data_IF_012399784838
#
_entry.id   IF_012399784838
#
_cell.length_a   1.000
_cell.length_b   1.000
_cell.length_c   1.000
_cell.angle_alpha   90.00
_cell.angle_beta   90.00
_cell.angle_gamma   90.00
#
_symmetry.space_group_name_H-M   'P 1'
#
loop_
_entity.id
_entity.type
_entity.pdbx_description
1 polymer ?
#
# COMPACT_ATOMS: atom_id res chain seq x y z
N UNK A 1 10.49 -17.39 3.00
CA UNK A 1 10.76 -16.31 4.16
C UNK A 1 11.95 -16.04 4.16
N UNK A 2 13.14 -17.10 4.02
CA UNK A 2 14.60 -17.21 5.09
C UNK A 2 15.03 -16.58 3.78
N UNK A 3 15.29 -16.95 2.65
CA UNK A 3 16.07 -16.59 1.74
C UNK A 3 15.70 -14.86 1.22
N UNK A 4 14.20 -14.01 1.37
CA UNK A 4 14.31 -12.68 1.01
C UNK A 4 14.93 -11.81 2.46
N UNK A 5 14.94 -12.81 4.05
CA UNK A 5 15.08 -11.90 5.11
C UNK A 5 16.60 -11.57 4.93
N UNK A 6 17.30 -12.99 4.55
CA UNK A 6 18.80 -12.76 4.18
C UNK A 6 18.96 -12.13 3.18
N UNK A 7 18.28 -11.40 2.76
CA UNK A 7 19.07 -10.49 0.83
C UNK A 7 20.54 -9.53 1.26
N UNK A 8 21.41 -9.45 1.15
CA UNK A 8 22.46 -8.61 1.00
C UNK A 8 22.67 -8.10 -0.56
N UNK A 9 21.69 -7.97 -1.44
CA UNK A 9 22.36 -7.91 -2.75
C UNK A 9 22.57 -6.18 -2.73
N UNK A 10 21.72 -5.42 -2.21
CA UNK A 10 22.07 -4.19 -2.25
C UNK A 10 23.10 -3.32 -1.08
N UNK A 11 23.76 -4.53 -0.33
CA UNK A 11 24.44 -3.54 0.62
C UNK A 11 25.62 -2.86 0.69
N UNK A 12 26.05 -2.90 -0.81
CA UNK A 12 26.96 -1.59 -0.60
C UNK A 12 26.71 -0.22 -1.11
N UNK A 13 25.45 -0.20 -1.26
CA UNK A 13 24.44 1.37 -1.58
C UNK A 13 23.66 1.59 -0.49
N UNK A 14 23.94 0.90 0.82
CA UNK A 14 22.77 1.57 1.68
C UNK A 14 23.64 2.15 2.88
N UNK A 15 23.13 3.06 3.61
CA UNK A 15 23.94 3.21 5.02
C UNK A 15 23.65 2.43 6.14
N UNK A 16 22.90 1.23 6.23
CA UNK A 16 22.95 0.48 7.61
C UNK A 16 22.65 -0.38 6.62
N UNK A 17 23.48 -2.21 7.32
CA UNK A 17 22.91 -3.19 6.68
C UNK A 17 21.55 -3.25 6.44
N UNK A 18 21.91 -3.90 5.31
CA UNK A 18 20.42 -4.86 4.44
C UNK A 18 19.49 -5.32 5.33
N UNK A 19 18.47 -4.59 5.72
CA UNK A 19 17.22 -5.39 6.55
C UNK A 19 15.72 -5.44 6.10
N UNK A 20 15.85 -6.27 5.01
CA UNK A 20 14.68 -6.81 4.49
C UNK A 20 13.47 -6.40 5.36
N UNK A 21 12.79 -5.43 4.98
CA UNK A 21 11.25 -5.33 5.93
C UNK A 21 10.08 -5.43 4.85
N UNK A 22 9.26 -6.57 5.01
CA UNK A 22 7.76 -6.92 4.52
C UNK A 22 7.09 -8.03 5.40
N UNK A 23 5.72 -8.16 4.96
CA UNK A 23 4.34 -9.13 5.70
C UNK A 23 4.28 -9.60 4.44
N UNK A 24 4.17 -11.03 4.83
CA UNK A 24 3.64 -12.02 3.20
C UNK A 24 2.97 -13.09 4.07
N UNK A 25 1.58 -13.55 3.45
CA UNK A 25 1.22 -14.40 3.98
C UNK A 25 0.47 -15.70 2.15
N UNK A 26 0.31 -16.89 2.47
CA UNK A 26 0.44 -17.33 1.50
C UNK A 26 -1.67 -17.20 1.27
N UNK A 27 -2.13 -17.09 2.24
CA UNK A 27 -3.88 -16.65 2.55
C UNK A 27 -3.94 -15.56 2.52
N UNK A 28 -2.94 -14.39 2.39
CA UNK A 28 -3.17 -12.66 1.99
C UNK A 28 -3.84 -12.75 0.81
N UNK A 29 -5.26 -11.85 0.66
CA UNK A 29 -5.87 -11.36 -0.61
C UNK A 29 -5.83 -10.03 -0.94
N UNK A 30 -5.23 -9.15 -0.21
CA UNK A 30 -4.70 -8.00 -0.47
C UNK A 30 -3.41 -7.58 -0.62
N UNK A 31 -2.49 -7.28 -1.07
CA UNK A 31 -1.25 -6.64 -1.20
C UNK A 31 -0.77 -4.94 -1.25
N UNK A 32 -0.49 -4.85 -0.11
CA UNK A 32 -0.06 -3.05 -0.44
C UNK A 32 1.64 -3.08 -0.74
N UNK A 33 1.81 -2.24 -1.93
CA UNK A 33 3.14 -2.14 -2.75
C UNK A 33 3.20 -0.45 -2.64
N UNK A 34 4.13 -0.19 -1.57
CA UNK A 34 4.85 1.18 -1.43
C UNK A 34 5.85 1.55 -1.57
N UNK A 35 6.68 2.42 -1.80
CA UNK A 35 8.25 2.78 -1.91
C UNK A 35 9.50 2.07 -1.35
N UNK A 36 9.91 2.58 -0.48
CA UNK A 36 10.66 1.58 0.79
C UNK A 36 10.18 1.91 1.86
N UNK A 37 11.33 1.43 3.16
CA UNK A 37 11.16 1.39 4.41
C UNK A 37 11.75 2.93 4.79
N UNK A 38 10.84 4.10 5.72
CA UNK A 38 11.75 4.86 6.11
C UNK A 38 12.48 5.12 7.15
N UNK A 39 12.93 5.52 7.72
CA UNK A 39 14.12 5.35 9.08
C UNK A 39 13.04 4.96 10.14
N UNK A 40 12.00 5.29 10.76
CA UNK A 40 11.35 4.87 11.72
C UNK A 40 11.02 3.31 11.36
N UNK A 41 10.37 3.11 10.43
CA UNK A 41 10.35 1.38 10.09
C UNK A 41 11.63 0.61 9.85
N UNK A 42 12.52 1.00 9.38
CA UNK A 42 14.10 0.39 9.37
C UNK A 42 14.39 -0.07 11.27
N UNK A 43 13.93 1.47 11.85
CA UNK A 43 14.45 0.92 13.35
C UNK A 43 13.26 -0.03 14.13
N UNK A 44 11.78 0.20 13.64
CA UNK A 44 10.60 -0.79 14.45
C UNK A 44 10.65 -2.25 13.53
N UNK A 45 11.12 -2.26 12.66
CA UNK A 45 10.84 -3.21 11.40
C UNK A 45 9.34 -3.50 11.23
N UNK A 46 8.43 -2.42 11.70
CA UNK A 46 6.87 -2.80 10.90
C UNK A 46 6.76 -1.59 10.12
N UNK A 47 6.44 -2.03 8.95
CA UNK A 47 6.15 -1.55 8.03
C UNK A 47 4.51 -0.71 8.14
N UNK A 48 5.08 0.89 7.36
CA UNK A 48 3.84 1.60 7.42
C UNK A 48 3.37 1.77 9.11
N UNK A 49 4.55 1.98 9.81
CA UNK A 49 4.03 2.03 11.36
C UNK A 49 5.20 3.74 11.32
N UNK A 50 4.27 4.74 10.72
CA UNK A 50 4.50 6.00 10.37
C UNK A 50 3.27 7.02 10.32
N UNK A 51 3.42 8.27 10.32
CA UNK A 51 2.45 8.72 10.43
C UNK A 51 1.53 8.93 8.13
N UNK A 52 2.71 8.46 7.55
CA UNK A 52 2.16 8.15 6.26
C UNK A 52 0.84 6.87 6.20
N UNK A 53 1.41 5.89 7.34
CA UNK A 53 0.31 4.60 7.56
C UNK A 53 -0.79 4.60 8.17
N UNK A 54 -0.63 5.77 9.00
CA UNK A 54 -2.07 6.49 10.06
C UNK A 54 -2.99 6.95 8.81
N UNK A 55 -2.68 7.59 8.11
CA UNK A 55 -3.28 8.29 7.13
C UNK A 55 -3.65 7.38 5.66
N UNK A 56 -2.84 6.08 5.67
CA UNK A 56 -3.59 4.75 4.53
C UNK A 56 -4.32 4.08 5.33
N UNK A 57 -4.43 3.84 6.66
CA UNK A 57 -5.33 3.01 7.21
C UNK A 57 -6.65 4.10 7.27
N UNK A 58 -6.53 5.15 7.34
CA UNK A 58 -7.57 5.88 7.09
C UNK A 58 -8.22 6.67 5.50
N UNK A 59 -7.86 6.36 4.47
CA UNK A 59 -7.95 6.32 3.65
C UNK A 59 -8.72 5.07 3.30
N UNK A 60 -8.42 3.66 3.93
CA UNK A 60 -9.06 2.08 3.46
C UNK A 60 -10.12 2.06 4.39
N UNK A 61 -10.37 3.14 5.71
CA UNK A 61 -11.02 3.00 6.55
C UNK A 61 -10.92 1.81 7.42
N UNK A 62 -9.61 1.40 7.68
CA UNK A 62 -9.24 0.28 8.69
C UNK A 62 -8.43 0.65 9.86
N UNK A 63 -9.00 -0.16 11.21
CA UNK A 63 -8.32 0.04 12.13
C UNK A 63 -6.63 -0.58 12.47
N UNK A 64 -6.12 -0.58 13.09
CA UNK A 64 -4.70 -0.89 13.11
C UNK A 64 -4.26 -2.69 13.16
N UNK A 65 -5.49 -2.48 13.97
CA UNK A 65 -5.08 -4.62 14.15
C UNK A 65 -5.36 -4.98 12.61
N UNK A 66 -7.32 -4.37 11.77
CA UNK A 66 -7.15 -5.00 10.79
C UNK A 66 -6.24 -4.84 9.57
N UNK A 67 -5.28 -3.58 9.63
CA UNK A 67 -4.56 -3.72 9.00
C UNK A 67 -2.62 -4.36 8.60
N UNK A 68 -2.48 -4.96 10.28
CA UNK A 68 -1.31 -5.87 10.43
C UNK A 68 -2.11 -6.99 10.46
N UNK A 69 -3.33 -7.86 10.32
CA UNK A 69 -3.54 -9.47 10.17
C UNK A 69 -2.92 -9.67 8.72
N UNK A 70 -1.26 -10.51 9.08
CA UNK A 70 -0.94 -10.55 7.73
C UNK A 70 -1.74 -12.10 7.09
N UNK A 71 -2.75 -12.86 7.98
CA UNK A 71 -3.65 -13.89 7.21
C UNK A 71 -4.28 -13.08 6.10
N UNK A 72 -4.47 -11.67 5.98
CA UNK A 72 -5.21 -11.17 4.78
C UNK A 72 -4.70 -9.96 4.31
N UNK A 73 -3.72 -9.57 4.63
CA UNK A 73 -2.98 -8.31 4.05
C UNK A 73 -1.27 -8.33 3.87
N UNK A 74 -0.77 -8.69 3.10
CA UNK A 74 0.68 -8.77 2.92
C UNK A 74 1.15 -7.08 2.21
N UNK A 75 2.25 -6.99 2.41
CA UNK A 75 2.79 -5.80 2.65
C UNK A 75 4.23 -6.00 1.91
N UNK A 76 4.42 -5.55 0.89
CA UNK A 76 5.90 -5.69 0.42
C UNK A 76 5.98 -4.42 -0.43
N UNK A 77 7.03 -3.47 -0.25
CA UNK A 77 7.41 -2.29 -0.85
C UNK A 77 8.62 -3.00 -1.91
N UNK A 78 8.74 -1.69 -2.88
CA UNK A 78 9.15 -1.61 -3.94
C UNK A 78 10.69 -1.78 -3.88
N UNK A 79 11.01 -1.35 -2.43
CA UNK A 79 12.52 -1.65 -2.18
C UNK A 79 12.40 -2.14 -0.87
N UNK A 80 12.74 -3.52 -0.52
CA UNK A 80 13.02 -3.75 0.79
C UNK A 80 13.52 -3.43 2.10
N UNK A 81 14.63 -2.65 2.00
CA UNK A 81 15.71 -2.10 2.62
C UNK A 81 15.05 -0.46 2.63
N UNK A 82 15.52 0.42 3.86
CA UNK A 82 15.72 1.88 4.00
C UNK A 82 16.93 2.30 3.06
N UNK A 83 16.72 2.79 2.01
CA UNK A 83 17.81 3.63 1.01
C UNK A 83 18.76 4.63 1.57
N UNK A 84 18.14 5.08 2.57
CA UNK A 84 18.40 6.25 3.69
C UNK A 84 18.08 7.50 2.69
N UNK A 85 18.22 8.80 3.88
CA UNK A 85 17.55 10.36 3.38
C UNK A 85 18.98 10.61 3.18
N UNK A 86 18.24 11.61 2.31
CA UNK A 86 19.01 13.02 2.05
C UNK A 86 18.14 14.19 1.14
N UNK A 87 18.52 15.46 2.00
CA UNK A 87 17.32 16.36 1.78
C UNK A 87 16.16 16.69 2.84
N UNK A 88 16.32 15.66 3.79
CA UNK A 88 14.83 15.30 4.35
C UNK A 88 14.14 14.38 3.78
N UNK A 89 14.59 14.05 2.84
CA UNK A 89 13.64 12.73 1.97
C UNK A 89 13.77 11.55 2.16
N UNK A 90 13.30 10.60 1.74
CA UNK A 90 13.94 9.21 1.69
C UNK A 90 14.26 8.42 0.09
N UNK A 91 15.69 8.36 -0.03
CA UNK A 91 15.93 7.70 -1.07
C UNK A 91 15.00 7.18 -2.14
N UNK A 92 15.12 7.22 -3.29
CA UNK A 92 14.28 5.84 -4.47
C UNK A 92 14.65 4.77 -3.91
N UNK A 93 13.85 3.43 -4.13
CA UNK A 93 14.00 2.47 -3.76
C UNK A 93 14.92 1.93 -4.83
N UNK A 94 15.67 0.58 -4.71
CA UNK A 94 16.72 0.40 -4.87
C UNK A 94 16.10 -0.80 -6.24
N UNK A 95 16.59 -0.10 -7.84
CA UNK A 95 16.14 -0.79 -8.76
C UNK A 95 16.26 -2.30 -8.67
N UNK A 96 17.20 -2.58 -8.15
CA UNK A 96 17.17 -4.24 -8.52
C UNK A 96 16.44 -5.13 -7.48
N UNK A 97 15.77 -4.42 -6.29
CA UNK A 97 15.13 -5.43 -5.42
C UNK A 97 13.30 -5.59 -5.73
N UNK A 98 12.88 -5.24 -6.22
CA UNK A 98 11.62 -5.99 -6.88
C UNK A 98 11.28 -6.41 -7.62
N UNK A 99 12.20 -6.58 -9.20
CA UNK A 99 12.74 -7.49 -10.19
C UNK A 99 13.19 -8.67 -9.72
N UNK A 100 13.94 -8.33 -8.91
CA UNK A 100 14.37 -9.81 -8.06
C UNK A 100 13.44 -10.27 -6.98
N UNK A 101 12.81 -10.13 -6.06
CA UNK A 101 12.03 -10.50 -5.23
C UNK A 101 10.47 -10.50 -5.24
N UNK A 102 9.81 -9.55 -6.20
CA UNK A 102 8.19 -9.46 -5.95
C UNK A 102 7.56 -10.74 -7.11
N UNK A 103 8.21 -11.07 -8.14
CA UNK A 103 7.88 -12.71 -8.92
C UNK A 103 7.49 -13.60 -7.72
N UNK A 104 8.74 -13.63 -6.85
CA UNK A 104 8.83 -15.34 -5.87
C UNK A 104 7.84 -14.88 -4.97
N UNK A 105 7.72 -13.79 -3.95
CA UNK A 105 6.69 -13.18 -3.43
C UNK A 105 5.41 -13.54 -3.95
N UNK A 106 5.27 -13.06 -5.12
CA UNK A 106 3.72 -13.05 -5.43
C UNK A 106 3.38 -14.68 -6.08
N UNK A 107 4.37 -15.69 -6.54
CA UNK A 107 4.42 -17.06 -6.80
C UNK A 107 3.85 -17.51 -5.41
N UNK A 108 4.33 -17.14 -4.35
CA UNK A 108 3.97 -17.38 -2.50
C UNK A 108 2.69 -16.87 -2.13
N UNK A 109 1.90 -15.94 -3.12
CA UNK A 109 0.58 -15.60 -2.16
C UNK A 109 -0.69 -15.52 -3.17
N UNK A 110 -1.15 -17.10 -3.95
CA UNK A 110 -1.61 -17.32 -4.94
C UNK A 110 -3.19 -16.75 -4.26
N UNK A 111 -3.46 -16.45 -3.39
CA UNK A 111 -4.92 -15.99 -2.67
C UNK A 111 -5.13 -14.34 -2.97
N UNK A 112 -4.01 -13.87 -3.95
CA UNK A 112 -4.14 -12.65 -3.76
C UNK A 112 -5.34 -12.14 -5.08
N UNK A 113 -6.17 -11.43 -4.70
CA UNK A 113 -7.35 -10.75 -5.59
C UNK A 113 -7.07 -8.83 -5.50
N UNK A 114 -6.28 -8.24 -5.08
CA UNK A 114 -6.39 -6.91 -5.31
C UNK A 114 -4.90 -6.81 -4.78
N UNK A 115 -4.04 -5.50 -5.79
CA UNK A 115 -2.87 -4.59 -5.28
C UNK A 115 -3.17 -3.24 -5.47
N UNK A 116 -2.99 -3.16 -4.09
CA UNK A 116 -2.58 -1.65 -4.03
C UNK A 116 -1.21 -0.93 -4.49
N UNK A 117 -0.95 -0.04 -5.29
CA UNK A 117 -0.18 0.22 -5.86
C UNK A 117 0.24 1.80 -5.75
N UNK A 118 0.82 2.02 -4.32
CA UNK A 118 0.84 3.32 -3.65
C UNK A 118 2.20 4.18 -3.94
N UNK A 119 2.04 5.04 -4.66
CA UNK A 119 3.29 6.06 -5.37
C UNK A 119 3.86 5.61 -6.53
N UNK A 120 4.60 6.33 -7.00
CA UNK A 120 4.91 6.48 -8.33
C UNK A 120 5.89 5.28 -8.46
N UNK A 121 6.63 4.92 -7.92
CA UNK A 121 7.48 3.87 -8.03
C UNK A 121 7.10 2.02 -8.00
N UNK A 122 5.84 1.75 -7.29
CA UNK A 122 5.19 1.18 -7.48
C UNK A 122 4.40 1.20 -8.34
N UNK A 123 3.67 1.87 -8.69
CA UNK A 123 3.14 2.52 -10.12
C UNK A 123 3.97 2.16 -11.58
N UNK A 124 4.91 2.34 -11.36
CA UNK A 124 6.18 2.26 -12.26
C UNK A 124 6.38 0.44 -12.67
N UNK A 125 6.61 0.03 -11.72
CA UNK A 125 7.27 -1.30 -11.54
C UNK A 125 5.88 -1.93 -12.06
N UNK A 126 4.48 -1.66 -11.83
CA UNK A 126 3.61 -3.04 -12.18
C UNK A 126 2.83 -2.65 -13.05
N UNK A 127 3.08 -0.96 -13.30
CA UNK A 127 2.17 -0.57 -14.70
C UNK A 127 3.01 -0.57 -15.58
N UNK A 128 4.61 -0.40 -15.71
CA UNK A 128 5.32 0.24 -16.88
C UNK A 128 4.48 1.00 -17.69
N UNK A 129 4.04 1.04 -19.07
CA UNK A 129 4.12 1.76 -19.92
C UNK A 129 2.63 2.00 -20.19
N UNK A 130 1.96 1.34 -19.52
CA UNK A 130 0.23 1.71 -18.99
C UNK A 130 0.19 2.64 -17.78
N UNK A 131 0.77 2.77 -17.19
CA UNK A 131 0.34 4.16 -16.40
C UNK A 131 0.55 5.69 -17.58
N UNK A 132 -0.60 6.24 -17.04
CA UNK A 132 -0.93 7.46 -17.33
C UNK A 132 0.32 8.93 -17.24
N UNK A 133 0.85 9.66 -18.00
CA UNK A 133 1.51 10.86 -18.06
C UNK A 133 2.40 11.17 -16.57
N UNK A 134 1.49 11.38 -15.75
CA UNK A 134 1.63 12.11 -14.37
C UNK A 134 1.00 11.23 -13.54
N UNK A 135 1.34 10.73 -12.36
CA UNK A 135 0.66 10.11 -10.79
C UNK A 135 -0.82 10.53 -10.75
N UNK A 136 -1.24 11.96 -11.50
CA UNK A 136 -2.85 12.41 -10.77
C UNK A 136 -3.34 11.23 -12.42
N UNK A 137 -2.84 11.19 -13.66
CA UNK A 137 -3.78 10.40 -14.63
C UNK A 137 -3.75 9.27 -14.23
N UNK A 138 -2.86 8.87 -13.35
CA UNK A 138 -2.76 7.56 -13.39
C UNK A 138 -3.89 6.48 -12.76
N UNK A 139 -3.83 7.31 -10.92
CA UNK A 139 -4.60 7.05 -10.30
C UNK A 139 -6.12 7.57 -10.62
N UNK A 140 -6.64 8.49 -11.52
CA UNK A 140 -7.60 9.18 -12.53
C UNK A 140 -7.87 8.28 -12.95
N UNK A 141 -6.99 7.17 -13.83
CA UNK A 141 -7.60 6.22 -14.11
C UNK A 141 -7.63 4.61 -13.74
N UNK A 142 -7.57 4.39 -12.19
CA UNK A 142 -8.17 3.34 -11.71
C UNK A 142 -8.66 2.25 -12.22
N UNK A 143 -9.97 2.67 -12.82
CA UNK A 143 -10.42 1.66 -13.42
C UNK A 143 -9.76 1.08 -14.40
N UNK A 144 -9.34 1.19 -15.43
CA UNK A 144 -8.52 0.58 -16.65
C UNK A 144 -7.57 -0.10 -15.61
N UNK A 145 -6.81 -0.49 -14.58
CA UNK A 145 -6.29 -1.26 -13.90
C UNK A 145 -7.20 -2.45 -12.94
N UNK A 146 -8.46 -1.92 -12.83
CA UNK A 146 -9.19 -3.17 -11.86
C UNK A 146 -9.37 -4.42 -12.60
N UNK A 147 -9.70 -5.50 -11.66
CA UNK A 147 -9.78 -5.44 -10.19
C UNK A 147 -8.67 -5.84 -10.09
N UNK A 148 -7.61 -5.88 -10.79
CA UNK A 148 -5.99 -6.39 -10.05
C UNK A 148 -5.47 -5.41 -9.42
N UNK A 149 -5.19 -3.86 -9.91
CA UNK A 149 -4.58 -2.61 -8.89
C UNK A 149 -5.36 -1.84 -9.11
N UNK A 150 -4.73 -1.06 -8.11
CA UNK A 150 -5.48 0.01 -7.80
C UNK A 150 -4.65 0.92 -7.18
N UNK A 151 -4.11 1.70 -8.06
CA UNK A 151 -3.12 2.80 -8.06
C UNK A 151 -3.61 4.50 -7.05
N UNK A 152 -2.65 4.24 -6.53
CA UNK A 152 -3.17 5.35 -5.25
C UNK A 152 -1.42 6.46 -5.14
N UNK A 153 -2.09 7.90 -4.60
CA UNK A 153 -0.60 8.73 -4.66
C UNK A 153 -0.18 8.02 -3.25
N UNK A 154 1.36 8.40 -2.81
CA UNK A 154 1.48 8.13 -1.64
C UNK A 154 0.74 8.44 -0.29
N UNK A 155 0.88 8.34 0.80
CA UNK A 155 -0.02 9.26 2.10
C UNK A 155 0.80 10.05 2.84
N UNK A 156 1.98 11.21 2.11
CA UNK A 156 2.84 11.62 2.84
C UNK A 156 2.19 13.49 3.12
N UNK A 157 2.60 14.15 4.14
CA UNK A 157 2.06 15.38 3.84
C UNK A 157 2.38 16.34 3.24
N UNK A 158 3.89 15.86 2.20
CA UNK A 158 4.23 16.32 1.17
C UNK A 158 3.39 16.65 -0.16
N UNK A 159 2.22 15.25 0.08
CA UNK A 159 1.04 15.90 -1.05
C UNK A 159 -0.21 16.44 -0.48
N UNK A 160 0.00 16.77 0.36
CA UNK A 160 -1.24 17.99 0.88
C UNK A 160 -1.76 19.31 -0.56
N UNK A 161 -0.87 19.31 -1.37
CA UNK A 161 -1.31 20.78 -1.89
C UNK A 161 -1.63 19.67 -3.79
N UNK A 162 -0.70 18.36 -3.76
CA UNK A 162 -1.64 17.61 -4.32
C UNK A 162 -2.98 16.57 -4.41
N UNK A 163 -3.49 16.47 -3.26
CA UNK A 163 -5.33 16.42 -2.77
C UNK A 163 -5.93 17.93 -3.01
N UNK A 164 -5.34 18.72 -2.37
CA UNK A 164 -6.18 20.00 -2.65
C UNK A 164 -6.13 20.46 -4.46
N UNK A 165 -5.90 20.04 -5.34
CA UNK A 165 -5.55 19.88 -6.63
C UNK A 165 -6.55 18.68 -7.51
N UNK A 166 -6.50 17.83 -6.46
CA UNK A 166 -6.82 16.52 -6.99
C UNK A 166 -8.37 16.10 -6.43
N UNK A 167 -9.56 17.05 -5.85
CA UNK A 167 -10.54 16.15 -5.08
C UNK A 167 -11.85 15.55 -5.09
N UNK A 168 -11.35 14.88 -6.24
CA UNK A 168 -11.98 13.42 -6.92
C UNK A 168 -11.32 12.28 -6.40
N UNK A 169 -10.04 12.57 -5.71
CA UNK A 169 -9.20 11.25 -5.15
C UNK A 169 -10.42 10.96 -3.77
N UNK A 170 -10.68 12.22 -3.33
CA UNK A 170 -11.42 11.92 -1.99
C UNK A 170 -13.15 11.63 -1.47
N UNK A 171 -13.79 12.19 -3.34
CA UNK A 171 -14.97 11.82 -3.62
C UNK A 171 -15.08 10.95 -4.66
N UNK A 172 -14.22 10.19 -4.97
CA UNK A 172 -14.66 9.21 -5.99
C UNK A 172 -13.57 7.57 -5.99
N UNK A 173 -12.18 8.15 -5.76
CA UNK A 173 -11.34 7.16 -5.53
C UNK A 173 -11.38 6.52 -4.21
N UNK A 174 -11.34 7.08 -2.96
CA UNK A 174 -11.47 6.71 -1.72
C UNK A 174 -12.88 5.89 -1.34
N UNK A 175 -13.89 6.27 -1.82
CA UNK A 175 -15.44 5.35 -1.88
C UNK A 175 -14.91 3.82 -2.62
N UNK A 176 -14.57 4.28 -3.68
CA UNK A 176 -14.66 2.61 -4.86
C UNK A 176 -13.25 2.20 -4.09
N UNK A 177 -12.35 2.90 -3.36
CA UNK A 177 -11.12 1.46 -2.67
C UNK A 177 -11.88 0.98 -1.74
N UNK A 178 -12.50 1.59 -0.74
CA UNK A 178 -13.69 1.16 0.19
C UNK A 178 -14.35 -0.03 0.23
N UNK A 179 -14.63 0.25 -0.99
CA UNK A 179 -15.60 -0.75 -1.19
C UNK A 179 -15.35 -1.80 -2.06
N UNK A 180 -14.39 -1.82 -2.96
CA UNK A 180 -13.59 -2.88 -3.46
C UNK A 180 -12.82 -3.71 -2.19
N UNK A 181 -12.06 -3.02 -0.98
CA UNK A 181 -10.93 -3.73 -0.05
C UNK A 181 -12.41 -4.23 1.06
N UNK A 182 -13.36 -3.82 1.01
CA UNK A 182 -14.65 -4.26 2.02
C UNK A 182 -15.43 -5.68 1.72
N UNK A 183 -15.28 -5.56 0.26
CA UNK A 183 -15.97 -6.95 -0.64
C UNK A 183 -14.93 -7.86 -0.18
N UNK A 184 -13.62 -7.51 -0.25
CA UNK A 184 -12.45 -8.84 -0.02
C UNK A 184 -12.34 -9.06 1.05
N UNK A 185 -12.10 -8.17 2.28
CA UNK A 185 -12.04 -8.54 3.74
C UNK A 185 -13.32 -8.51 4.07
N UNK A 186 -14.34 -9.21 3.87
CA UNK A 186 -15.56 -9.40 4.81
C UNK A 186 -15.35 -9.63 6.28
N UNK A 187 -15.69 -8.50 7.26
CA UNK A 187 -15.60 -8.49 8.56
C UNK A 187 -14.94 -9.36 9.56
N UNK A 188 -13.80 -8.52 10.05
CA UNK A 188 -13.85 -8.41 11.45
C UNK A 188 -13.13 -6.86 11.59
N UNK A 189 -13.49 -6.25 12.17
CA UNK A 189 -13.03 -4.36 12.48
C UNK A 189 -13.39 -3.02 11.22
N UNK A 190 -14.03 -3.20 10.51
CA UNK A 190 -14.44 -1.80 9.52
C UNK A 190 -15.06 -1.02 10.77
N UNK A 191 -14.37 -0.52 11.55
CA UNK A 191 -15.26 0.26 13.01
C UNK A 191 -16.05 1.69 11.96
N UNK A 192 -16.81 1.75 11.09
CA UNK A 192 -17.63 1.89 10.90
C UNK A 192 -19.24 1.99 11.28
N UNK A 193 -20.01 2.92 11.87
CA UNK A 193 -21.42 2.85 12.51
C UNK A 193 -21.88 2.31 11.68
N UNK A 194 -22.87 1.24 12.08
CA UNK A 194 -24.35 0.91 11.94
C UNK A 194 -25.36 1.57 11.53
N UNK A 195 -25.28 2.81 10.60
CA UNK A 195 -26.63 3.24 10.43
C UNK A 195 -27.35 2.19 10.61
N UNK A 196 -28.29 1.99 11.27
CA UNK A 196 -29.34 1.40 11.35
C UNK A 196 -30.39 1.76 10.58
N UNK A 197 -30.81 1.48 9.38
CA UNK A 197 -32.45 2.21 8.76
C UNK A 197 -33.68 1.65 10.16
N UNK A 198 -34.05 3.38 10.30
CA UNK A 198 -34.93 3.85 11.42
C UNK A 198 -36.40 3.36 10.34
N UNK A 199 -36.86 1.68 10.72
CA UNK A 199 -37.99 1.44 10.60
C UNK A 199 -39.05 2.25 11.13
N UNK A 200 -39.70 3.05 10.56
CA UNK A 200 -40.85 4.24 10.85
C UNK A 200 -41.77 3.49 11.85
N UNK A 201 -42.24 3.65 12.24
CA UNK A 201 -43.35 3.48 13.07
C UNK A 201 -44.12 4.38 12.89
N UNK A 202 -44.98 4.05 11.62
CA UNK A 202 -46.49 4.67 11.54
C UNK A 202 -47.26 3.55 12.43
N UNK A 203 -48.60 3.82 13.61
CA UNK A 203 -49.38 3.43 14.02
C UNK A 203 -50.62 4.31 14.21
N UNK A 204 -51.71 3.78 13.94
CA UNK A 204 -52.96 4.51 14.13
C UNK A 204 -53.10 5.98 14.32
#
# INVERSE_FOLDING_TARGET
MARVQACTVCAAHLPYPPRPILRVSSTARLLIVGQAPGRRVHETGIPWNDPSGDLLRQWLGMTRDAFYDASRIAIVPTGLCYPGTVNGSDRPPRPECAPLWHPQLRAAMPDLCLTLLVGAYAQAYYLGKRRGRTLADTVAAWRDFAPDYFPLPHPSPRNRLWLKRNPWFELDVLPALRERVGALLPAGDNGGARTTPDTGSKSA
#
